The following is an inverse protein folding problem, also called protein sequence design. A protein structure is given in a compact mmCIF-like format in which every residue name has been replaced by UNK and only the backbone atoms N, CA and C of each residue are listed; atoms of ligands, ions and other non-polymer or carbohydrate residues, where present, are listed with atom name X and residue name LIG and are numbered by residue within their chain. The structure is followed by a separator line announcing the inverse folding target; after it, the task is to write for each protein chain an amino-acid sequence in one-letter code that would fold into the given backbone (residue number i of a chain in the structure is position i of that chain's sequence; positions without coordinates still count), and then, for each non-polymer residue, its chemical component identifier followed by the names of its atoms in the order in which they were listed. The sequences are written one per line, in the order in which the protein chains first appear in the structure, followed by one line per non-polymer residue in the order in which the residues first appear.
data_IF_590434340377
#
_entry.id   IF_590434340377
#
_cell.length_a   1.000
_cell.length_b   1.000
_cell.length_c   1.000
_cell.angle_alpha   90.00
_cell.angle_beta   90.00
_cell.angle_gamma   90.00
#
_symmetry.space_group_name_H-M   'P 1'
#
loop_
_entity.id
_entity.type
_entity.pdbx_description
1 polymer ?
2 non-polymer ?
3 non-polymer ?
4 non-polymer ?
5 water ?
#
# COMPACT_ATOMS: atom_id res chain seq x y z
N UNK A 3 7.31 1.13 32.41
CA UNK A 3 6.27 0.29 33.09
C UNK A 3 4.87 0.89 32.86
N UNK A 4 4.68 2.15 33.27
CA UNK A 4 3.33 2.77 33.26
C UNK A 4 3.15 3.89 32.23
N UNK A 5 4.26 4.51 31.77
CA UNK A 5 4.14 5.72 30.91
C UNK A 5 4.97 5.58 29.62
N UNK A 6 4.30 5.81 28.51
CA UNK A 6 4.90 5.84 27.20
C UNK A 6 4.74 7.21 26.57
N UNK A 7 5.24 7.36 25.35
CA UNK A 7 5.18 8.62 24.63
C UNK A 7 4.69 8.44 23.21
N UNK A 8 3.74 9.29 22.81
CA UNK A 8 3.22 9.30 21.44
C UNK A 8 3.56 10.62 20.86
N UNK A 9 4.10 10.62 19.65
CA UNK A 9 4.30 11.85 18.94
C UNK A 9 3.34 11.94 17.75
N UNK A 10 2.46 12.92 17.76
CA UNK A 10 1.43 13.03 16.74
C UNK A 10 1.26 14.48 16.35
N UNK A 11 1.33 14.78 15.06
CA UNK A 11 1.13 16.17 14.60
C UNK A 11 2.23 17.11 15.07
N UNK A 12 3.46 16.62 15.02
CA UNK A 12 4.60 17.31 15.57
C UNK A 12 4.60 17.64 17.06
N UNK A 13 3.75 16.99 17.87
CA UNK A 13 3.76 17.20 19.32
C UNK A 13 3.93 15.89 20.09
N UNK A 14 4.82 15.88 21.09
CA UNK A 14 5.04 14.70 21.95
C UNK A 14 4.13 14.70 23.18
N UNK A 15 3.48 13.56 23.46
CA UNK A 15 2.55 13.42 24.60
C UNK A 15 2.95 12.27 25.47
N UNK A 16 2.76 12.40 26.79
CA UNK A 16 2.84 11.24 27.71
C UNK A 16 1.54 10.49 27.48
N UNK A 17 1.60 9.16 27.59
CA UNK A 17 0.45 8.28 27.30
C UNK A 17 0.52 7.20 28.32
N UNK A 18 -0.47 7.19 29.22
CA UNK A 18 -0.61 6.07 30.11
C UNK A 18 -1.85 5.29 29.61
N UNK A 19 -2.09 4.11 30.17
CA UNK A 19 -3.12 3.20 29.60
C UNK A 19 -4.50 3.80 29.76
N UNK A 20 -4.72 4.49 30.88
CA UNK A 20 -5.88 5.26 31.03
C UNK A 20 -6.16 6.35 29.97
N UNK A 21 -5.16 6.75 29.18
CA UNK A 21 -5.39 7.74 28.14
C UNK A 21 -5.91 7.14 26.85
N UNK A 22 -6.06 5.80 26.78
CA UNK A 22 -6.33 5.14 25.52
C UNK A 22 -7.60 4.30 25.66
N UNK A 23 -8.49 4.41 24.68
CA UNK A 23 -9.73 3.63 24.64
C UNK A 23 -9.53 2.50 23.64
N UNK A 24 -9.62 1.27 24.10
CA UNK A 24 -9.52 0.08 23.21
C UNK A 24 -10.83 -0.08 22.44
N UNK A 25 -10.78 0.14 21.12
CA UNK A 25 -11.96 0.05 20.28
C UNK A 25 -12.00 -1.24 19.46
N UNK A 26 -11.06 -2.13 19.72
CA UNK A 26 -11.13 -3.48 19.19
C UNK A 26 -10.23 -3.71 18.03
N UNK A 27 -10.48 -4.83 17.36
CA UNK A 27 -9.66 -5.32 16.27
C UNK A 27 -9.65 -4.35 15.08
N UNK A 28 -8.55 -4.43 14.34
CA UNK A 28 -8.55 -3.96 12.96
C UNK A 28 -9.00 -5.17 12.11
N UNK A 29 -9.33 -4.95 10.85
CA UNK A 29 -9.81 -6.03 9.94
C UNK A 29 -9.08 -7.38 9.90
N UNK A 34 -1.53 -10.68 12.18
CA UNK A 34 -0.97 -10.20 13.45
C UNK A 34 -1.97 -9.42 14.32
N UNK A 35 -1.60 -9.13 15.58
CA UNK A 35 -2.54 -8.57 16.58
C UNK A 35 -2.43 -7.03 16.58
N UNK A 36 -3.48 -6.38 16.15
CA UNK A 36 -3.50 -4.89 16.09
C UNK A 36 -4.87 -4.39 16.50
N UNK A 37 -4.84 -3.39 17.36
CA UNK A 37 -6.05 -2.81 17.95
C UNK A 37 -6.18 -1.38 17.49
N UNK A 38 -7.45 -0.98 17.26
CA UNK A 38 -7.78 0.42 17.09
C UNK A 38 -7.94 1.01 18.48
N UNK A 39 -7.25 2.11 18.75
CA UNK A 39 -7.39 2.79 20.04
C UNK A 39 -7.51 4.29 19.87
N UNK A 40 -8.35 4.90 20.66
CA UNK A 40 -8.49 6.36 20.64
C UNK A 40 -7.65 6.94 21.75
N UNK A 41 -6.80 7.89 21.38
CA UNK A 41 -5.99 8.62 22.34
C UNK A 41 -6.77 9.78 22.85
N UNK A 42 -7.17 9.71 24.10
CA UNK A 42 -8.11 10.69 24.65
C UNK A 42 -7.58 12.13 24.69
N UNK A 43 -6.25 12.28 24.73
CA UNK A 43 -5.67 13.57 24.83
C UNK A 43 -5.85 14.33 23.53
N UNK A 44 -5.98 13.65 22.39
CA UNK A 44 -6.12 14.37 21.12
C UNK A 44 -7.36 14.04 20.31
N UNK A 45 -8.01 12.92 20.59
CA UNK A 45 -9.08 12.44 19.71
C UNK A 45 -8.57 11.55 18.58
N UNK A 46 -7.25 11.43 18.42
CA UNK A 46 -6.79 10.58 17.29
C UNK A 46 -7.16 9.15 17.58
N UNK A 47 -7.58 8.44 16.55
CA UNK A 47 -7.69 7.00 16.60
C UNK A 47 -6.49 6.43 15.86
N UNK A 48 -5.77 5.57 16.57
CA UNK A 48 -4.51 5.03 16.13
C UNK A 48 -4.55 3.52 16.11
N UNK A 49 -3.56 2.89 15.48
CA UNK A 49 -3.45 1.46 15.46
C UNK A 49 -2.32 1.07 16.42
N UNK A 50 -2.54 0.11 17.29
CA UNK A 50 -1.49 -0.35 18.19
C UNK A 50 -1.24 -1.81 17.91
N UNK A 51 -0.04 -2.13 17.48
CA UNK A 51 0.39 -3.51 17.22
C UNK A 51 1.18 -4.07 18.38
N UNK A 52 0.95 -5.33 18.74
CA UNK A 52 1.71 -6.05 19.78
C UNK A 52 2.68 -7.05 19.15
N UNK A 53 3.97 -6.95 19.49
CA UNK A 53 4.95 -7.93 19.07
C UNK A 53 5.43 -8.61 20.33
N UNK A 54 5.06 -9.89 20.53
CA UNK A 54 5.43 -10.59 21.74
C UNK A 54 6.87 -11.02 21.67
N UNK A 55 7.59 -10.91 22.79
CA UNK A 55 8.96 -11.39 22.88
C UNK A 55 8.97 -12.93 22.54
N UNK A 56 7.96 -13.67 22.96
CA UNK A 56 7.88 -15.10 22.59
C UNK A 56 7.37 -15.39 21.16
N UNK A 57 7.14 -14.36 20.35
CA UNK A 57 6.52 -14.55 19.03
C UNK A 57 7.37 -15.28 18.00
N UNK A 58 6.72 -15.66 16.90
CA UNK A 58 7.42 -16.34 15.81
C UNK A 58 8.59 -15.48 15.33
N UNK A 59 9.77 -16.10 15.26
CA UNK A 59 11.02 -15.39 15.01
C UNK A 59 11.03 -14.71 13.64
N UNK A 60 10.49 -15.38 12.63
CA UNK A 60 10.29 -14.73 11.31
C UNK A 60 9.28 -13.60 11.31
N UNK A 61 8.12 -13.78 11.93
CA UNK A 61 7.17 -12.68 11.97
C UNK A 61 7.79 -11.48 12.71
N UNK A 62 8.49 -11.74 13.81
CA UNK A 62 9.10 -10.63 14.57
C UNK A 62 10.18 -9.94 13.73
N UNK A 63 10.98 -10.72 12.97
CA UNK A 63 12.03 -10.08 12.14
C UNK A 63 11.41 -9.16 11.10
N UNK A 64 10.28 -9.58 10.52
CA UNK A 64 9.54 -8.78 9.56
C UNK A 64 9.01 -7.48 10.21
N UNK A 65 8.44 -7.59 11.39
CA UNK A 65 7.89 -6.45 12.05
C UNK A 65 9.04 -5.43 12.31
N UNK A 66 10.15 -5.92 12.85
CA UNK A 66 11.28 -5.03 13.18
C UNK A 66 11.91 -4.40 11.92
N UNK A 67 12.01 -5.16 10.83
CA UNK A 67 12.54 -4.59 9.60
C UNK A 67 11.62 -3.54 8.98
N UNK A 68 10.32 -3.81 8.99
CA UNK A 68 9.33 -2.84 8.53
C UNK A 68 9.36 -1.60 9.43
N UNK A 69 9.46 -1.79 10.75
CA UNK A 69 9.43 -0.64 11.64
C UNK A 69 10.62 0.27 11.40
N UNK A 70 11.76 -0.37 11.19
CA UNK A 70 13.00 0.36 10.96
C UNK A 70 12.80 1.26 9.76
N UNK A 71 12.26 0.72 8.67
CA UNK A 71 11.93 1.60 7.53
C UNK A 71 10.92 2.73 7.86
N UNK A 72 9.84 2.40 8.56
CA UNK A 72 8.83 3.39 8.88
C UNK A 72 9.45 4.54 9.71
N UNK A 73 10.28 4.17 10.69
CA UNK A 73 10.93 5.16 11.58
C UNK A 73 11.77 6.13 10.79
N UNK A 74 12.44 5.66 9.75
CA UNK A 74 13.30 6.57 8.99
C UNK A 74 12.60 7.17 7.77
N UNK A 75 11.28 7.00 7.70
CA UNK A 75 10.48 7.57 6.59
C UNK A 75 9.52 8.66 7.07
N UNK A 76 9.98 9.39 8.07
CA UNK A 76 9.13 10.41 8.69
C UNK A 76 8.96 11.59 7.73
N UNK A 77 9.85 11.69 6.74
CA UNK A 77 9.77 12.74 5.77
C UNK A 77 9.06 12.38 4.45
N UNK A 78 8.44 11.18 4.35
CA UNK A 78 7.64 10.83 3.20
C UNK A 78 6.16 10.90 3.57
N UNK A 79 5.41 11.80 2.93
CA UNK A 79 3.95 11.96 3.11
C UNK A 79 3.14 10.77 2.71
N UNK A 80 3.73 9.83 1.98
CA UNK A 80 3.00 8.77 1.36
C UNK A 80 3.21 7.41 1.96
N UNK A 81 3.78 7.39 3.17
CA UNK A 81 4.04 6.15 3.90
C UNK A 81 3.43 6.33 5.28
N UNK A 82 2.76 5.30 5.76
CA UNK A 82 2.16 5.37 7.13
C UNK A 82 3.21 5.61 8.18
N UNK A 83 2.88 6.43 9.15
CA UNK A 83 3.79 6.83 10.16
C UNK A 83 3.67 6.11 11.48
N UNK A 84 4.77 6.05 12.19
CA UNK A 84 4.81 5.57 13.54
C UNK A 84 4.81 6.70 14.54
N UNK A 85 3.93 6.58 15.53
CA UNK A 85 3.75 7.60 16.55
C UNK A 85 4.49 7.29 17.83
N UNK A 86 4.93 6.05 18.01
CA UNK A 86 5.71 5.68 19.19
C UNK A 86 5.86 4.20 19.35
N UNK A 87 6.69 3.82 20.33
CA UNK A 87 6.92 2.43 20.67
C UNK A 87 6.98 2.35 22.16
N UNK A 88 6.56 1.25 22.71
CA UNK A 88 6.56 1.02 24.12
C UNK A 88 7.03 -0.38 24.37
N UNK A 89 8.13 -0.50 25.10
CA UNK A 89 8.76 -1.79 25.34
C UNK A 89 8.53 -2.18 26.77
N UNK A 90 8.01 -3.38 26.97
CA UNK A 90 7.90 -3.96 28.29
C UNK A 90 8.79 -5.19 28.36
N UNK A 91 8.79 -5.89 29.51
CA UNK A 91 9.65 -7.06 29.65
C UNK A 91 9.26 -8.16 28.68
N UNK A 92 8.00 -8.22 28.28
CA UNK A 92 7.47 -9.34 27.51
C UNK A 92 6.95 -8.95 26.11
N UNK A 93 6.85 -7.67 25.81
CA UNK A 93 6.23 -7.22 24.60
C UNK A 93 6.79 -5.91 24.06
N UNK A 94 6.49 -5.64 22.81
CA UNK A 94 6.68 -4.35 22.21
C UNK A 94 5.36 -3.92 21.66
N UNK A 95 4.98 -2.68 21.96
CA UNK A 95 3.75 -2.08 21.40
C UNK A 95 4.12 -0.95 20.47
N UNK A 96 3.58 -0.98 19.24
CA UNK A 96 3.95 -0.07 18.19
C UNK A 96 2.70 0.70 17.79
N UNK A 97 2.77 2.03 17.95
CA UNK A 97 1.66 2.90 17.63
C UNK A 97 1.84 3.39 16.21
N UNK A 98 0.87 3.13 15.37
CA UNK A 98 0.90 3.52 13.97
C UNK A 98 -0.29 4.36 13.54
N UNK A 99 -0.08 5.18 12.53
CA UNK A 99 -1.14 5.89 11.87
C UNK A 99 -2.14 4.89 11.36
N UNK A 100 -3.42 5.13 11.67
CA UNK A 100 -4.50 4.26 11.29
C UNK A 100 -5.18 4.77 10.04
N UNK A 101 -5.17 3.96 8.99
CA UNK A 101 -5.87 4.32 7.78
C UNK A 101 -7.26 3.67 7.83
N UNK A 102 -8.09 4.02 6.87
CA UNK A 102 -9.46 3.57 6.85
C UNK A 102 -9.62 2.19 6.24
N UNK A 103 -8.99 1.95 5.10
CA UNK A 103 -9.04 0.61 4.51
C UNK A 103 -8.01 0.55 3.41
N UNK A 104 -7.82 -0.61 2.83
CA UNK A 104 -6.95 -0.81 1.69
C UNK A 104 -7.74 -0.78 0.41
N UNK A 105 -7.02 -0.73 -0.70
CA UNK A 105 -7.68 -0.66 -2.00
C UNK A 105 -8.34 -1.99 -2.39
N UNK A 106 -7.84 -3.12 -1.85
CA UNK A 106 -8.45 -4.41 -2.10
C UNK A 106 -9.87 -4.43 -1.50
N UNK A 107 -9.96 -4.02 -0.25
CA UNK A 107 -11.29 -3.97 0.43
C UNK A 107 -12.19 -2.89 -0.13
N UNK A 108 -11.60 -1.80 -0.59
CA UNK A 108 -12.37 -0.76 -1.24
C UNK A 108 -13.03 -1.25 -2.55
N UNK A 109 -12.25 -2.00 -3.35
CA UNK A 109 -12.82 -2.63 -4.55
C UNK A 109 -13.96 -3.57 -4.23
N UNK A 110 -13.80 -4.34 -3.16
CA UNK A 110 -14.82 -5.25 -2.75
C UNK A 110 -16.10 -4.50 -2.33
N UNK A 111 -15.93 -3.39 -1.61
CA UNK A 111 -17.07 -2.54 -1.22
C UNK A 111 -17.74 -1.85 -2.39
N UNK A 112 -16.94 -1.44 -3.36
CA UNK A 112 -17.43 -0.74 -4.54
C UNK A 112 -18.18 -1.74 -5.46
N UNK A 113 -17.93 -3.06 -5.26
CA UNK A 113 -18.44 -4.11 -6.17
C UNK A 113 -18.25 -3.72 -7.62
N UNK A 114 -17.11 -3.13 -7.90
CA UNK A 114 -16.86 -2.67 -9.23
C UNK A 114 -15.77 -1.62 -9.31
N UNK A 115 -15.68 -0.91 -10.45
CA UNK A 115 -14.68 0.11 -10.70
C UNK A 115 -14.58 1.15 -9.59
N UNK A 116 -13.36 1.58 -9.33
CA UNK A 116 -13.07 2.81 -8.56
C UNK A 116 -12.82 3.95 -9.58
N UNK A 117 -13.39 5.15 -9.36
CA UNK A 117 -13.21 6.19 -10.40
C UNK A 117 -11.77 6.59 -10.70
N UNK A 118 -11.54 6.92 -11.94
CA UNK A 118 -10.21 7.32 -12.39
C UNK A 118 -9.66 8.45 -11.54
N UNK A 119 -10.47 9.42 -11.15
CA UNK A 119 -9.97 10.53 -10.36
C UNK A 119 -9.33 10.13 -9.04
N UNK A 120 -9.92 9.12 -8.41
CA UNK A 120 -9.35 8.55 -7.20
C UNK A 120 -8.08 7.81 -7.53
N UNK A 121 -8.14 6.99 -8.57
CA UNK A 121 -6.95 6.24 -8.99
C UNK A 121 -5.79 7.13 -9.39
N UNK A 122 -6.10 8.30 -9.96
CA UNK A 122 -5.03 9.27 -10.29
C UNK A 122 -4.27 9.77 -9.05
N UNK A 123 -5.02 10.13 -8.03
CA UNK A 123 -4.45 10.56 -6.81
C UNK A 123 -3.68 9.41 -6.15
N UNK A 124 -4.25 8.20 -6.22
CA UNK A 124 -3.56 7.03 -5.70
C UNK A 124 -2.22 6.77 -6.36
N UNK A 125 -2.20 6.92 -7.68
CA UNK A 125 -1.02 6.67 -8.47
C UNK A 125 0.07 7.61 -8.09
N UNK A 126 -0.27 8.89 -7.97
CA UNK A 126 0.70 9.88 -7.56
C UNK A 126 1.35 9.48 -6.23
N UNK A 127 0.53 9.19 -5.23
CA UNK A 127 1.01 8.86 -3.91
C UNK A 127 1.87 7.59 -3.85
N UNK A 128 1.42 6.55 -4.51
CA UNK A 128 2.04 5.27 -4.40
C UNK A 128 3.35 5.26 -5.20
N UNK A 129 3.37 5.86 -6.39
CA UNK A 129 4.66 5.99 -7.10
C UNK A 129 5.67 6.80 -6.30
N UNK A 130 5.24 7.90 -5.66
CA UNK A 130 6.14 8.68 -4.88
C UNK A 130 6.65 7.91 -3.65
N UNK A 131 5.78 7.09 -3.07
CA UNK A 131 6.20 6.26 -1.93
C UNK A 131 7.25 5.22 -2.32
N UNK A 132 6.99 4.56 -3.44
CA UNK A 132 7.91 3.52 -3.91
C UNK A 132 9.26 4.07 -4.33
N UNK A 133 9.22 5.23 -5.00
CA UNK A 133 10.41 5.94 -5.43
C UNK A 133 11.19 6.39 -4.21
N UNK A 134 10.51 6.97 -3.21
CA UNK A 134 11.15 7.36 -1.97
C UNK A 134 11.86 6.16 -1.28
N UNK A 135 11.16 5.04 -1.18
CA UNK A 135 11.75 3.85 -0.58
C UNK A 135 13.03 3.40 -1.25
N UNK A 136 13.04 3.44 -2.59
CA UNK A 136 14.18 2.96 -3.33
C UNK A 136 15.29 4.01 -3.22
N UNK A 137 14.96 5.27 -3.45
CA UNK A 137 16.05 6.30 -3.49
C UNK A 137 16.66 6.55 -2.12
N UNK A 138 15.83 6.62 -1.08
CA UNK A 138 16.32 7.00 0.24
C UNK A 138 16.84 5.80 1.00
N UNK A 139 16.19 4.68 0.85
CA UNK A 139 16.48 3.55 1.72
C UNK A 139 16.94 2.31 0.99
N UNK A 140 17.08 2.38 -0.32
CA UNK A 140 17.51 1.25 -1.13
C UNK A 140 16.54 0.10 -1.19
N UNK A 141 15.30 0.33 -0.88
CA UNK A 141 14.31 -0.75 -0.76
C UNK A 141 13.58 -0.93 -2.07
N UNK A 142 13.62 -2.16 -2.56
CA UNK A 142 12.73 -2.59 -3.62
C UNK A 142 11.53 -3.30 -2.96
N UNK A 143 10.35 -2.72 -3.08
CA UNK A 143 9.17 -3.16 -2.29
C UNK A 143 8.84 -4.66 -2.56
N UNK A 144 8.73 -5.01 -3.83
CA UNK A 144 8.49 -6.37 -4.31
C UNK A 144 7.12 -6.93 -4.04
N UNK A 145 6.19 -6.11 -3.58
CA UNK A 145 4.84 -6.69 -3.36
C UNK A 145 3.79 -5.68 -3.52
N UNK A 146 3.82 -5.01 -4.68
CA UNK A 146 2.91 -3.91 -4.94
C UNK A 146 1.57 -4.53 -5.38
N UNK A 147 0.51 -4.23 -4.64
CA UNK A 147 -0.79 -4.77 -4.90
C UNK A 147 -1.81 -3.97 -4.13
N UNK A 148 -3.11 -4.13 -4.47
CA UNK A 148 -4.09 -3.28 -3.80
C UNK A 148 -4.15 -3.37 -2.30
N UNK A 149 -3.87 -4.52 -1.71
CA UNK A 149 -3.88 -4.64 -0.26
C UNK A 149 -2.88 -3.81 0.48
N UNK A 150 -1.81 -3.38 -0.22
CA UNK A 150 -0.81 -2.50 0.35
C UNK A 150 -1.02 -1.02 0.11
N UNK A 151 -2.12 -0.67 -0.56
CA UNK A 151 -2.45 0.70 -0.84
C UNK A 151 -3.58 1.12 0.06
N UNK A 152 -3.30 2.06 0.94
CA UNK A 152 -4.26 2.47 1.99
C UNK A 152 -4.86 3.84 1.75
N UNK A 153 -6.12 4.02 2.16
CA UNK A 153 -6.80 5.27 2.06
C UNK A 153 -7.50 5.59 3.35
N UNK A 154 -7.70 6.87 3.61
CA UNK A 154 -8.42 7.27 4.86
C UNK A 154 -9.44 8.36 4.61
N UNK A 155 -10.22 8.70 5.63
CA UNK A 155 -11.30 9.67 5.46
C UNK A 155 -10.83 11.14 5.47
N UNK A 156 -9.52 11.35 5.61
CA UNK A 156 -8.90 12.64 5.38
C UNK A 156 -8.49 12.78 3.90
N UNK A 157 -8.69 11.72 3.13
CA UNK A 157 -8.35 11.73 1.73
C UNK A 157 -6.91 11.40 1.48
N UNK A 158 -6.19 10.91 2.48
CA UNK A 158 -4.80 10.48 2.29
C UNK A 158 -4.70 9.12 1.70
N UNK A 159 -3.68 8.96 0.89
CA UNK A 159 -3.36 7.66 0.29
C UNK A 159 -1.93 7.38 0.60
N UNK A 160 -1.67 6.20 1.16
CA UNK A 160 -0.36 5.88 1.66
C UNK A 160 -0.04 4.41 1.46
N UNK A 161 1.25 4.10 1.35
CA UNK A 161 1.69 2.74 1.27
C UNK A 161 1.68 2.12 2.68
N UNK A 162 1.20 0.89 2.77
CA UNK A 162 1.07 0.11 4.02
C UNK A 162 2.50 -0.16 4.60
N UNK A 163 2.62 -0.26 5.92
CA UNK A 163 3.89 -0.68 6.54
C UNK A 163 4.22 -2.14 6.35
N UNK A 164 3.22 -2.97 6.09
CA UNK A 164 3.44 -4.41 6.03
C UNK A 164 4.27 -4.74 4.80
N UNK A 165 5.45 -5.29 5.02
CA UNK A 165 6.33 -5.63 3.91
C UNK A 165 7.04 -4.45 3.27
N UNK A 166 6.94 -3.29 3.92
CA UNK A 166 7.52 -2.04 3.38
C UNK A 166 9.04 -2.13 3.34
N UNK A 167 9.65 -3.02 4.09
CA UNK A 167 11.08 -3.20 4.05
C UNK A 167 11.56 -4.12 2.89
N UNK A 168 10.61 -4.60 2.08
CA UNK A 168 10.93 -5.45 0.95
C UNK A 168 11.21 -6.91 1.36
N UNK A 169 11.91 -7.69 0.51
CA UNK A 169 11.97 -9.19 0.67
C UNK A 169 12.59 -9.76 2.00
N UNK A 170 13.65 -9.10 2.51
CA UNK A 170 14.28 -9.43 3.83
C UNK A 170 15.50 -10.39 3.70
N UNK A 181 1.85 -17.59 -3.31
CA UNK A 181 2.53 -16.59 -4.12
C UNK A 181 1.61 -15.65 -4.88
N UNK A 182 2.18 -14.53 -5.34
CA UNK A 182 1.41 -13.49 -6.03
C UNK A 182 1.66 -13.51 -7.53
N UNK A 183 1.62 -14.71 -8.13
CA UNK A 183 1.68 -14.86 -9.61
C UNK A 183 0.85 -13.77 -10.27
N UNK A 184 -0.29 -13.49 -9.66
CA UNK A 184 -1.23 -12.48 -10.15
C UNK A 184 -0.52 -11.17 -10.62
N UNK A 185 0.37 -10.65 -9.77
CA UNK A 185 1.01 -9.34 -10.01
C UNK A 185 2.49 -9.49 -10.44
N UNK A 186 2.92 -10.71 -10.78
CA UNK A 186 4.30 -10.99 -11.21
C UNK A 186 4.58 -10.50 -12.62
N UNK A 187 5.66 -9.73 -12.76
CA UNK A 187 6.14 -9.30 -14.07
C UNK A 187 6.70 -10.44 -14.93
N UNK A 188 6.63 -10.27 -16.25
CA UNK A 188 7.09 -11.37 -17.09
C UNK A 188 8.52 -11.85 -16.78
N UNK A 189 9.45 -10.90 -16.60
CA UNK A 189 10.85 -11.22 -16.34
C UNK A 189 11.08 -11.93 -14.98
N UNK A 190 10.08 -11.89 -14.11
CA UNK A 190 10.15 -12.62 -12.85
C UNK A 190 9.70 -14.06 -12.91
N UNK A 191 9.06 -14.45 -14.02
CA UNK A 191 8.46 -15.77 -14.10
C UNK A 191 9.39 -16.98 -14.23
N UNK A 192 10.34 -16.95 -15.14
CA UNK A 192 11.24 -18.12 -15.24
C UNK A 192 12.67 -17.58 -15.34
N UNK A 193 13.11 -16.86 -14.28
CA UNK A 193 14.40 -16.17 -14.32
C UNK A 193 15.58 -17.15 -14.20
N UNK A 194 16.73 -16.82 -14.82
CA UNK A 194 17.94 -17.65 -14.71
C UNK A 194 18.31 -18.12 -13.31
N UNK A 195 18.43 -17.20 -12.36
CA UNK A 195 18.77 -17.57 -10.98
C UNK A 195 17.73 -16.97 -10.04
N UNK A 196 16.83 -17.82 -9.48
CA UNK A 196 15.87 -17.37 -8.46
C UNK A 196 16.41 -17.45 -7.00
N UNK A 197 17.61 -18.04 -6.82
CA UNK A 197 18.39 -17.85 -5.59
C UNK A 197 18.95 -16.43 -5.53
N UNK A 198 19.46 -15.94 -6.66
CA UNK A 198 19.95 -14.56 -6.82
C UNK A 198 18.98 -13.75 -7.69
N UNK A 199 17.72 -13.55 -7.21
CA UNK A 199 16.67 -12.98 -8.06
C UNK A 199 16.92 -11.49 -8.25
N UNK A 200 17.74 -11.17 -9.25
CA UNK A 200 18.38 -9.87 -9.35
C UNK A 200 17.56 -8.84 -10.14
N UNK A 201 16.23 -8.84 -9.99
CA UNK A 201 15.38 -7.84 -10.68
C UNK A 201 15.39 -6.54 -9.89
N UNK A 202 14.84 -5.50 -10.51
CA UNK A 202 14.87 -4.19 -9.93
C UNK A 202 13.49 -3.62 -9.80
N UNK A 203 13.38 -2.30 -9.67
CA UNK A 203 12.07 -1.73 -9.43
C UNK A 203 11.13 -1.85 -10.63
N UNK A 204 11.64 -2.15 -11.83
CA UNK A 204 10.72 -2.26 -12.95
C UNK A 204 9.66 -3.38 -12.77
N UNK A 205 10.01 -4.45 -12.09
CA UNK A 205 8.99 -5.46 -11.81
C UNK A 205 7.81 -4.93 -10.94
N UNK A 206 8.12 -3.98 -10.06
CA UNK A 206 7.09 -3.34 -9.22
C UNK A 206 6.24 -2.36 -10.03
N UNK A 207 6.86 -1.73 -11.04
CA UNK A 207 6.12 -0.94 -11.99
C UNK A 207 5.04 -1.76 -12.73
N UNK A 208 5.38 -2.98 -13.16
CA UNK A 208 4.43 -3.88 -13.76
C UNK A 208 3.29 -4.17 -12.79
N UNK A 209 3.65 -4.45 -11.54
CA UNK A 209 2.63 -4.80 -10.53
C UNK A 209 1.69 -3.61 -10.30
N UNK A 210 2.24 -2.41 -10.32
CA UNK A 210 1.43 -1.23 -10.20
C UNK A 210 0.44 -1.12 -11.35
N UNK A 211 0.91 -1.37 -12.56
CA UNK A 211 0.04 -1.38 -13.69
C UNK A 211 -1.12 -2.37 -13.55
N UNK A 212 -0.82 -3.59 -13.14
CA UNK A 212 -1.86 -4.60 -13.00
C UNK A 212 -2.87 -4.16 -11.94
N UNK A 213 -2.37 -3.66 -10.84
CA UNK A 213 -3.20 -3.09 -9.75
C UNK A 213 -4.18 -2.04 -10.25
N UNK A 214 -3.64 -1.12 -11.06
CA UNK A 214 -4.47 -0.03 -11.64
C UNK A 214 -5.56 -0.56 -12.57
N UNK A 215 -5.26 -1.55 -13.41
CA UNK A 215 -6.27 -2.16 -14.27
C UNK A 215 -7.35 -2.87 -13.44
N UNK A 216 -6.91 -3.64 -12.46
CA UNK A 216 -7.81 -4.29 -11.57
C UNK A 216 -8.77 -3.29 -10.86
N UNK A 217 -8.21 -2.23 -10.31
CA UNK A 217 -9.03 -1.26 -9.56
C UNK A 217 -9.91 -0.43 -10.49
N UNK A 218 -9.40 -0.09 -11.65
CA UNK A 218 -10.16 0.70 -12.63
C UNK A 218 -11.36 -0.05 -13.19
N UNK A 219 -11.17 -1.35 -13.45
CA UNK A 219 -12.19 -2.18 -14.10
C UNK A 219 -13.05 -2.94 -13.11
N UNK A 220 -12.59 -3.06 -11.86
CA UNK A 220 -13.20 -3.90 -10.84
C UNK A 220 -13.05 -5.39 -11.17
N UNK A 221 -12.17 -5.69 -12.09
CA UNK A 221 -11.87 -7.10 -12.49
C UNK A 221 -10.32 -7.29 -12.49
N UNK A 222 -9.83 -8.25 -11.72
CA UNK A 222 -8.41 -8.65 -11.84
C UNK A 222 -8.24 -9.18 -13.24
N UNK A 223 -7.18 -8.74 -13.95
CA UNK A 223 -6.95 -9.05 -15.36
C UNK A 223 -6.86 -10.58 -15.60
N UNK A 224 -6.56 -11.37 -14.57
CA UNK A 224 -6.50 -12.90 -14.70
C UNK A 224 -7.51 -13.69 -13.81
N UNK A 225 -8.63 -13.04 -13.46
CA UNK A 225 -9.78 -13.71 -12.81
C UNK A 225 -10.21 -15.06 -13.40
N UNK A 226 -10.18 -15.22 -14.73
CA UNK A 226 -10.66 -16.46 -15.37
C UNK A 226 -9.70 -17.67 -15.25
N UNK A 227 -8.53 -17.42 -14.71
CA UNK A 227 -7.58 -18.47 -14.50
C UNK A 227 -7.95 -19.30 -13.28
N UNK A 228 -7.72 -20.58 -13.40
CA UNK A 228 -8.10 -21.50 -12.36
C UNK A 228 -6.93 -21.92 -11.46
N UNK A 229 -5.70 -21.68 -11.88
CA UNK A 229 -4.53 -22.07 -11.14
C UNK A 229 -3.50 -20.97 -11.23
N UNK A 230 -2.61 -20.95 -10.26
CA UNK A 230 -1.49 -20.06 -10.27
C UNK A 230 -0.63 -20.20 -11.55
N UNK A 231 -0.34 -21.41 -11.96
CA UNK A 231 0.47 -21.59 -13.21
C UNK A 231 -0.25 -20.99 -14.42
N UNK A 232 -1.56 -21.22 -14.51
CA UNK A 232 -2.34 -20.56 -15.56
C UNK A 232 -2.15 -19.06 -15.65
N UNK A 233 -2.16 -18.35 -14.51
CA UNK A 233 -1.93 -16.95 -14.55
C UNK A 233 -0.56 -16.61 -15.13
N UNK A 234 0.46 -17.36 -14.78
CA UNK A 234 1.81 -17.07 -15.30
C UNK A 234 1.84 -17.29 -16.84
N UNK A 235 1.13 -18.31 -17.31
CA UNK A 235 1.05 -18.54 -18.78
C UNK A 235 0.43 -17.29 -19.44
N UNK A 236 -0.59 -16.70 -18.83
CA UNK A 236 -1.22 -15.52 -19.41
C UNK A 236 -0.32 -14.31 -19.42
N UNK A 237 0.40 -14.09 -18.32
CA UNK A 237 1.36 -13.02 -18.27
C UNK A 237 2.32 -13.12 -19.44
N UNK A 238 2.82 -14.30 -19.71
CA UNK A 238 3.83 -14.45 -20.77
C UNK A 238 3.23 -14.48 -22.18
N UNK A 239 2.10 -15.17 -22.32
CA UNK A 239 1.60 -15.45 -23.65
C UNK A 239 0.71 -14.35 -24.20
N UNK A 240 -0.01 -13.66 -23.34
CA UNK A 240 -1.00 -12.72 -23.81
C UNK A 240 -0.47 -11.32 -23.97
N UNK A 241 -1.14 -10.50 -24.74
CA UNK A 241 -0.85 -9.10 -24.75
C UNK A 241 -1.03 -8.51 -23.34
N UNK A 242 -0.32 -7.42 -23.00
CA UNK A 242 -0.52 -6.82 -21.68
C UNK A 242 -1.96 -6.39 -21.53
N UNK A 243 -2.48 -6.55 -20.32
CA UNK A 243 -3.92 -6.31 -20.12
C UNK A 243 -4.22 -4.84 -19.91
N UNK A 244 -4.31 -4.12 -21.02
CA UNK A 244 -4.46 -2.68 -20.98
C UNK A 244 -5.87 -2.29 -20.55
N UNK A 245 -6.04 -0.99 -20.20
CA UNK A 245 -7.38 -0.51 -19.86
C UNK A 245 -8.25 -0.66 -21.09
N UNK A 246 -9.53 -1.00 -20.86
CA UNK A 246 -10.50 -1.09 -21.98
C UNK A 246 -10.94 0.29 -22.45
N UNK A 247 -11.47 0.35 -23.66
CA UNK A 247 -11.87 1.60 -24.23
C UNK A 247 -13.31 2.01 -24.04
N UNK A 248 -14.10 1.24 -23.31
CA UNK A 248 -15.57 1.44 -23.23
C UNK A 248 -16.00 2.04 -21.91
N UNK A 249 -15.04 2.52 -21.09
CA UNK A 249 -15.36 2.97 -19.71
C UNK A 249 -15.04 4.45 -19.50
N UNK A 250 -14.73 5.15 -20.58
CA UNK A 250 -14.45 6.57 -20.46
C UNK A 250 -13.11 6.99 -19.86
N UNK A 251 -12.13 6.10 -19.83
CA UNK A 251 -10.82 6.44 -19.28
C UNK A 251 -10.11 7.46 -20.15
N UNK A 252 -9.42 8.42 -19.52
CA UNK A 252 -8.60 9.40 -20.26
C UNK A 252 -7.48 8.73 -21.09
N UNK A 253 -7.03 9.43 -22.14
CA UNK A 253 -5.85 8.94 -22.87
C UNK A 253 -4.65 8.90 -21.97
N UNK A 254 -4.52 9.87 -21.05
CA UNK A 254 -3.39 9.90 -20.14
C UNK A 254 -3.36 8.65 -19.24
N UNK A 255 -4.51 8.28 -18.71
CA UNK A 255 -4.57 7.07 -17.89
C UNK A 255 -4.23 5.82 -18.71
N UNK A 256 -4.81 5.71 -19.87
CA UNK A 256 -4.53 4.60 -20.75
C UNK A 256 -3.05 4.51 -21.10
N UNK A 257 -2.44 5.64 -21.37
CA UNK A 257 -0.99 5.69 -21.73
C UNK A 257 -0.16 5.30 -20.51
N UNK A 258 -0.51 5.78 -19.33
CA UNK A 258 0.24 5.50 -18.11
C UNK A 258 0.26 4.00 -17.87
N UNK A 259 -0.92 3.37 -17.96
CA UNK A 259 -1.02 1.93 -17.71
C UNK A 259 -0.27 1.13 -18.80
N UNK A 260 -0.38 1.58 -20.07
CA UNK A 260 0.33 0.93 -21.14
C UNK A 260 1.85 0.97 -20.90
N UNK A 261 2.35 2.11 -20.46
CA UNK A 261 3.79 2.25 -20.16
C UNK A 261 4.19 1.30 -18.99
N UNK A 262 3.40 1.26 -17.92
CA UNK A 262 3.68 0.37 -16.75
C UNK A 262 3.72 -1.11 -17.21
N UNK A 263 2.83 -1.48 -18.15
CA UNK A 263 2.67 -2.83 -18.63
C UNK A 263 3.42 -3.09 -19.89
N UNK A 264 4.52 -2.38 -20.09
CA UNK A 264 5.50 -2.77 -21.10
C UNK A 264 6.05 -4.15 -20.76
N UNK A 265 5.83 -5.12 -21.65
CA UNK A 265 6.21 -6.49 -21.35
C UNK A 265 7.73 -6.69 -21.28
N UNK A 266 8.46 -6.10 -22.23
CA UNK A 266 9.93 -6.14 -22.22
C UNK A 266 10.48 -5.17 -21.17
N UNK A 267 10.96 -5.72 -20.07
CA UNK A 267 11.31 -4.89 -18.93
C UNK A 267 12.41 -3.87 -19.29
N UNK A 268 13.21 -4.18 -20.32
CA UNK A 268 14.26 -3.28 -20.76
C UNK A 268 13.70 -1.97 -21.29
N UNK A 269 12.43 -1.96 -21.70
CA UNK A 269 11.81 -0.75 -22.19
C UNK A 269 10.78 -0.22 -21.21
N UNK A 270 10.56 -0.90 -20.08
CA UNK A 270 9.57 -0.46 -19.10
C UNK A 270 10.17 0.71 -18.27
N UNK A 271 9.42 1.82 -18.14
CA UNK A 271 9.97 2.94 -17.43
C UNK A 271 10.16 2.71 -15.94
N UNK A 272 11.12 3.44 -15.37
CA UNK A 272 11.37 3.46 -13.93
C UNK A 272 10.51 4.58 -13.32
N UNK A 273 10.52 4.69 -12.00
CA UNK A 273 9.59 5.58 -11.34
C UNK A 273 9.93 7.03 -11.70
N UNK A 274 11.21 7.30 -11.82
CA UNK A 274 11.63 8.65 -12.12
C UNK A 274 11.00 9.14 -13.43
N UNK A 275 11.00 8.30 -14.45
CA UNK A 275 10.33 8.59 -15.71
C UNK A 275 8.80 8.64 -15.61
N UNK A 276 8.22 7.71 -14.88
CA UNK A 276 6.75 7.73 -14.61
C UNK A 276 6.28 9.00 -13.95
N UNK A 277 7.10 9.54 -13.05
CA UNK A 277 6.76 10.79 -12.36
C UNK A 277 6.72 12.03 -13.30
N UNK A 278 7.24 11.89 -14.51
CA UNK A 278 7.13 12.91 -15.54
C UNK A 278 5.87 12.76 -16.41
N UNK A 279 5.11 11.67 -16.22
CA UNK A 279 4.06 11.32 -17.15
C UNK A 279 2.91 12.31 -16.99
N UNK A 280 2.27 12.64 -18.10
CA UNK A 280 1.08 13.49 -18.13
C UNK A 280 -0.02 13.13 -17.07
N UNK A 281 -0.25 11.84 -16.87
CA UNK A 281 -1.22 11.36 -15.87
C UNK A 281 -0.84 11.77 -14.46
N UNK A 282 0.45 11.64 -14.13
CA UNK A 282 0.89 12.11 -12.83
C UNK A 282 0.86 13.64 -12.72
N UNK A 283 1.31 14.34 -13.75
CA UNK A 283 1.32 15.78 -13.68
C UNK A 283 -0.11 16.32 -13.54
N UNK A 284 -1.02 15.73 -14.25
CA UNK A 284 -2.44 16.08 -14.19
C UNK A 284 -3.00 15.91 -12.79
N UNK A 285 -2.74 14.74 -12.19
CA UNK A 285 -3.30 14.48 -10.86
C UNK A 285 -2.55 15.09 -9.72
N UNK A 286 -1.35 15.57 -9.96
CA UNK A 286 -0.77 16.48 -9.04
C UNK A 286 -1.59 17.79 -8.92
N UNK A 287 -2.09 18.33 -10.02
CA UNK A 287 -2.74 19.67 -9.96
C UNK A 287 -4.25 19.57 -9.76
N UNK A 288 -4.86 18.47 -10.16
CA UNK A 288 -6.29 18.42 -10.14
C UNK A 288 -6.77 18.37 -8.70
N UNK A 289 -7.74 19.19 -8.36
CA UNK A 289 -8.35 19.05 -7.06
C UNK A 289 -9.37 17.90 -7.08
N UNK A 290 -9.16 16.91 -6.22
CA UNK A 290 -10.07 15.77 -6.10
C UNK A 290 -10.39 15.59 -4.63
N UNK A 291 -11.67 15.67 -4.29
CA UNK A 291 -12.07 15.49 -2.91
C UNK A 291 -12.16 13.96 -2.59
N UNK A 292 -11.01 13.35 -2.39
CA UNK A 292 -10.93 11.94 -2.06
C UNK A 292 -11.63 11.67 -0.67
N UNK A 293 -11.46 12.56 0.27
CA UNK A 293 -12.03 12.48 1.64
C UNK A 293 -13.52 12.30 1.58
N UNK A 294 -14.22 13.22 0.92
CA UNK A 294 -15.68 13.10 0.81
C UNK A 294 -16.14 11.84 0.08
N UNK A 295 -15.50 11.54 -1.03
CA UNK A 295 -15.72 10.31 -1.74
C UNK A 295 -15.60 9.07 -0.84
N UNK A 296 -14.50 9.01 -0.11
CA UNK A 296 -14.23 7.84 0.75
C UNK A 296 -15.30 7.71 1.84
N UNK A 297 -15.63 8.83 2.44
CA UNK A 297 -16.64 8.86 3.49
C UNK A 297 -17.98 8.39 2.97
N UNK A 298 -18.34 8.78 1.73
CA UNK A 298 -19.59 8.34 1.09
C UNK A 298 -19.59 6.83 0.89
N UNK A 299 -18.49 6.30 0.37
CA UNK A 299 -18.38 4.87 0.18
C UNK A 299 -18.57 4.10 1.49
N UNK A 300 -17.82 4.52 2.49
CA UNK A 300 -17.82 3.83 3.77
C UNK A 300 -19.21 3.87 4.38
N UNK A 301 -19.96 4.96 4.17
CA UNK A 301 -21.31 5.03 4.71
C UNK A 301 -22.37 4.22 3.95
N UNK A 302 -22.17 4.00 2.66
CA UNK A 302 -23.12 3.26 1.82
C UNK A 302 -22.82 1.79 1.67
N UNK A 303 -21.66 1.37 2.20
CA UNK A 303 -21.30 -0.01 2.00
C UNK A 303 -20.99 -0.72 3.29
N UNK A 304 -21.06 -2.07 3.24
CA UNK A 304 -20.78 -2.97 4.39
C UNK A 304 -19.31 -3.42 4.33
N UNK A 305 -18.82 -4.13 5.34
CA UNK A 305 -17.37 -4.24 5.60
C UNK A 305 -16.50 -5.19 4.69
N UNK A 306 -16.64 -6.50 4.85
CA UNK A 306 -15.64 -7.37 4.21
C UNK A 306 -15.91 -7.66 2.73
#
# INVERSE_FOLDING_TARGET
SMKQTGYLTIGGQRYQAEINDLENLGEMGSGTCGQVWKMRFRKTGHVIAVKQMRRSGNKEENKRILMDLDVVLKSHDCPYIVQCFGTFITNTDVFIAMELMGTCAEKLKKRMQGPIPERILGKMTVAIVKALYYLKEKHGVIHRDVKPSNILLDERGQIKLCDFGISGRLVDSKAKTRSAGCAAYMAPERIDPPDPTKPDYDIRADVWSLGISLVELATGQFPYKNCKTDFEVLTKVLQEEPPLLPGHMGFSGDFQSFVKDCLTKDHRKRPKYNKLLEHSFIKRYETLEVDVASWFKDVMAKTESPR
#
